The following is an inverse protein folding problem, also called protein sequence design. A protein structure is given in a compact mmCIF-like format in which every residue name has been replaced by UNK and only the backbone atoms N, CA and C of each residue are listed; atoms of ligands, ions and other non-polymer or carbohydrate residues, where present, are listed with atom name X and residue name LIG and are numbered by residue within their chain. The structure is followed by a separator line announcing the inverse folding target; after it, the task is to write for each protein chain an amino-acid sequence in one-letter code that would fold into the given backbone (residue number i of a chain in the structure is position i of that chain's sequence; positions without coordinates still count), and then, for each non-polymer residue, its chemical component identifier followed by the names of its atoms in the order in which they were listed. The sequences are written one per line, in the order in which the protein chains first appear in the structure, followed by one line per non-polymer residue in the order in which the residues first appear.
data_IF_025605101792
#
_entry.id   IF_025605101792
#
_cell.length_a   1.000
_cell.length_b   1.000
_cell.length_c   1.000
_cell.angle_alpha   90.00
_cell.angle_beta   90.00
_cell.angle_gamma   90.00
#
_symmetry.space_group_name_H-M   'P 1'
#
loop_
_entity.id
_entity.type
_entity.pdbx_description
1 polymer ?
#
# COMPACT_ATOMS: atom_id res chain seq x y z
N UNK A 1 22.90 6.26 -18.80
CA UNK A 1 22.15 5.90 -17.85
C UNK A 1 21.35 6.84 -17.04
N UNK A 2 20.30 6.87 -17.18
CA UNK A 2 19.68 7.63 -16.78
C UNK A 2 19.02 7.56 -15.47
N UNK A 3 18.68 8.08 -14.85
CA UNK A 3 18.79 8.26 -13.13
C UNK A 3 17.72 6.66 -12.93
N UNK A 4 17.55 6.47 -11.97
CA UNK A 4 16.81 5.24 -10.98
C UNK A 4 15.52 5.41 -11.27
N UNK A 5 14.91 4.33 -12.32
CA UNK A 5 13.63 3.75 -12.96
C UNK A 5 13.08 2.81 -11.39
N UNK A 6 11.87 3.61 -11.17
CA UNK A 6 10.75 2.92 -10.14
C UNK A 6 9.62 2.45 -10.87
N UNK A 7 9.07 1.08 -10.75
CA UNK A 7 8.32 0.85 -10.82
C UNK A 7 7.15 0.93 -9.61
N UNK A 8 5.82 1.38 -9.95
CA UNK A 8 4.68 1.49 -8.66
C UNK A 8 4.01 0.70 -8.66
N UNK A 9 3.33 0.18 -8.26
CA UNK A 9 2.24 -0.48 -7.49
C UNK A 9 1.31 -0.66 -6.41
N UNK A 10 -0.17 -0.57 -7.02
CA UNK A 10 -0.60 -0.53 -6.15
C UNK A 10 -1.44 -2.11 -5.81
N UNK A 11 -0.56 -2.43 -4.61
CA UNK A 11 -1.16 -4.05 -4.16
C UNK A 11 -1.88 -4.06 -3.13
N UNK A 12 -2.45 -2.71 -2.37
CA UNK A 12 -3.10 -2.93 -1.20
C UNK A 12 -4.70 -3.29 -1.73
N UNK A 13 -4.98 -2.87 -2.64
CA UNK A 13 -6.14 -3.11 -3.19
C UNK A 13 -6.58 -3.39 -4.45
N UNK A 14 -5.37 -4.36 -4.83
CA UNK A 14 -5.15 -5.02 -5.79
C UNK A 14 -4.12 -6.01 -5.70
N UNK A 15 -4.20 -6.96 -4.84
CA UNK A 15 -3.43 -7.95 -4.64
C UNK A 15 -2.42 -8.88 -5.77
N UNK A 16 -3.30 -8.93 -6.71
CA UNK A 16 -2.91 -9.73 -7.89
C UNK A 16 -1.62 -8.63 -8.94
N UNK A 17 -1.22 -7.66 -8.62
CA UNK A 17 -0.71 -6.95 -9.18
C UNK A 17 0.91 -7.19 -9.22
N UNK A 18 0.91 -7.78 -7.92
CA UNK A 18 2.32 -8.46 -7.37
C UNK A 18 3.00 -9.78 -8.33
N UNK A 19 2.00 -10.26 -8.84
CA UNK A 19 2.17 -11.28 -9.65
C UNK A 19 2.81 -11.24 -11.15
N UNK A 20 2.23 -9.27 -11.72
CA UNK A 20 2.73 -9.08 -12.84
C UNK A 20 4.13 -8.93 -12.95
N UNK A 21 4.68 -8.77 -11.87
CA UNK A 21 6.38 -8.25 -11.68
C UNK A 21 7.20 -9.17 -11.10
N UNK A 22 8.26 -10.46 -11.60
CA UNK A 22 9.52 -10.97 -10.16
C UNK A 22 10.17 -10.51 -10.56
N UNK A 23 10.99 -10.46 -9.16
CA UNK A 23 12.40 -10.25 -8.82
C UNK A 23 13.34 -9.90 -10.06
N UNK A 24 13.49 -11.46 -10.21
CA UNK A 24 13.92 -11.63 -11.77
C UNK A 24 13.77 -10.39 -13.33
N UNK A 25 12.22 -9.84 -13.45
CA UNK A 25 12.36 -9.07 -14.26
C UNK A 25 12.91 -8.02 -13.89
N UNK A 26 13.08 -7.20 -12.71
CA UNK A 26 13.47 -6.48 -12.25
C UNK A 26 14.93 -6.04 -12.60
N UNK A 27 15.92 -7.36 -12.23
CA UNK A 27 17.07 -7.35 -12.32
C UNK A 27 17.25 -7.36 -13.46
N UNK A 28 16.77 -8.27 -14.60
CA UNK A 28 17.34 -8.24 -15.77
C UNK A 28 17.00 -6.21 -16.35
N UNK A 29 16.18 -5.81 -15.65
CA UNK A 29 16.23 -4.29 -16.25
C UNK A 29 16.79 -3.19 -15.67
N UNK A 30 17.34 -3.62 -14.74
CA UNK A 30 17.62 -3.00 -13.31
C UNK A 30 16.82 -1.56 -12.91
N UNK A 31 15.66 -2.16 -12.52
CA UNK A 31 15.09 -1.78 -12.08
C UNK A 31 14.72 -1.70 -10.74
N UNK A 32 13.64 -0.83 -9.94
CA UNK A 32 13.44 -0.95 -8.33
C UNK A 32 11.87 -1.09 -8.57
N UNK A 33 10.98 -1.16 -7.53
CA UNK A 33 9.74 -1.32 -7.40
C UNK A 33 9.28 -0.73 -6.03
N UNK A 34 8.01 0.35 -6.15
CA UNK A 34 7.33 0.73 -4.93
C UNK A 34 5.97 -0.06 -5.06
N UNK A 35 5.84 -0.17 -3.44
CA UNK A 35 4.65 -1.48 -3.79
C UNK A 35 3.83 -0.38 -2.67
N UNK A 36 2.73 -0.49 -3.11
CA UNK A 36 1.85 0.14 -2.36
C UNK A 36 1.17 -1.01 -1.11
N UNK A 37 1.02 -0.54 0.07
CA UNK A 37 0.71 -1.65 1.17
C UNK A 37 -0.51 -1.24 1.99
N UNK A 38 -0.88 0.00 1.31
CA UNK A 38 -2.40 0.65 2.23
C UNK A 38 -3.25 0.93 1.52
N UNK A 39 -4.84 0.41 2.00
CA UNK A 39 -5.47 0.81 0.93
C UNK A 39 -5.85 2.40 0.41
N UNK A 40 -5.96 2.96 0.00
CA UNK A 40 -6.65 4.28 -0.22
C UNK A 40 -7.85 4.44 -1.53
N UNK A 41 -8.15 3.50 -2.11
CA UNK A 41 -9.44 3.37 -2.49
C UNK A 41 -10.57 3.72 -1.92
N UNK A 42 -10.63 4.71 -1.10
CA UNK A 42 -11.54 5.53 -0.25
C UNK A 42 -13.23 5.03 -0.52
N UNK A 43 -13.57 4.77 -2.11
CA UNK A 43 -15.04 5.03 -2.11
C UNK A 43 -15.21 3.65 -2.22
N UNK A 44 -14.96 1.85 -2.86
CA UNK A 44 -14.97 0.78 -2.09
C UNK A 44 -14.67 0.77 -0.62
N UNK A 45 -14.22 1.33 -0.30
CA UNK A 45 -14.02 1.12 1.32
C UNK A 45 -14.94 1.53 2.07
N UNK A 46 -15.63 2.57 2.17
CA UNK A 46 -17.17 2.71 2.12
C UNK A 46 -18.23 2.05 1.69
N UNK A 47 -18.32 1.70 0.56
CA UNK A 47 -18.97 0.43 0.05
C UNK A 47 -18.83 -0.54 0.76
N UNK A 48 -17.61 -1.34 0.70
CA UNK A 48 -17.47 -2.51 2.20
C UNK A 48 -18.14 -2.41 3.12
N UNK A 49 -18.05 -0.96 3.70
CA UNK A 49 -18.24 -1.01 5.45
C UNK A 49 -19.93 -0.95 5.82
N UNK A 50 -20.54 -0.31 4.36
CA UNK A 50 -21.56 -0.38 4.55
C UNK A 50 -22.47 -1.68 4.02
N UNK A 51 -22.09 -2.14 3.16
CA UNK A 51 -22.14 -3.63 3.32
C UNK A 51 -22.29 -4.16 4.55
N UNK A 52 -21.31 -4.14 5.44
CA UNK A 52 -21.13 -4.68 6.62
C UNK A 52 -22.04 -3.86 7.63
N UNK A 53 -22.88 -2.82 7.35
CA UNK A 53 -24.01 -2.67 8.21
C UNK A 53 -23.45 -1.05 9.43
N UNK A 54 -21.54 -0.72 8.44
CA UNK A 54 -21.06 0.49 9.24
C UNK A 54 -21.90 1.64 8.26
N UNK A 55 -22.64 2.43 8.43
CA UNK A 55 -22.89 3.70 7.82
C UNK A 55 -22.49 4.97 8.27
N UNK A 56 -21.83 4.97 9.27
CA UNK A 56 -20.88 5.96 9.72
C UNK A 56 -19.85 5.58 10.60
N UNK A 57 -18.46 5.38 9.34
CA UNK A 57 -17.50 5.08 9.68
C UNK A 57 -16.53 5.69 10.34
N UNK A 58 -15.47 5.76 11.19
CA UNK A 58 -14.66 6.74 12.09
C UNK A 58 -13.60 6.64 11.29
N UNK A 59 -12.69 7.55 11.59
CA UNK A 59 -11.78 7.68 10.74
C UNK A 59 -10.38 6.03 10.78
N UNK A 60 -10.69 5.20 12.21
CA UNK A 60 -10.28 3.83 12.29
C UNK A 60 -10.37 2.84 11.46
N UNK A 61 -12.01 3.15 11.13
CA UNK A 61 -12.30 2.28 10.20
C UNK A 61 -12.07 2.48 8.98
N UNK A 62 -11.97 3.37 8.42
CA UNK A 62 -11.62 3.68 6.97
C UNK A 62 -10.35 2.83 6.63
N UNK A 63 -9.25 3.28 7.64
CA UNK A 63 -7.66 2.77 7.63
C UNK A 63 -7.45 1.28 7.68
N UNK A 64 -6.43 1.01 7.01
CA UNK A 64 -5.94 -0.60 7.38
C UNK A 64 -5.62 -0.73 8.91
N UNK A 65 -5.47 -1.81 8.89
CA UNK A 65 -4.93 -1.99 10.39
C UNK A 65 -3.28 -1.99 10.06
N UNK A 66 -2.69 -1.48 11.43
CA UNK A 66 -1.18 -1.83 11.38
C UNK A 66 -0.78 -3.21 10.91
N UNK A 67 -1.20 -4.76 11.36
CA UNK A 67 -0.55 -6.05 11.41
C UNK A 67 -0.90 -6.00 9.66
N UNK A 68 -2.19 -5.80 9.24
CA UNK A 68 -2.63 -6.15 7.55
C UNK A 68 -1.42 -5.28 7.03
N UNK A 69 -1.08 -3.92 7.35
CA UNK A 69 -0.37 -2.99 6.17
C UNK A 69 1.31 -3.93 6.46
N UNK A 70 1.53 -5.02 7.61
CA UNK A 70 2.98 -5.10 7.72
C UNK A 70 2.98 -5.96 6.88
N UNK A 71 1.82 -7.41 6.85
CA UNK A 71 1.86 -8.57 6.31
C UNK A 71 2.01 -8.32 4.57
N UNK A 72 1.66 -7.13 4.56
CA UNK A 72 1.49 -7.04 2.61
C UNK A 72 2.64 -6.34 2.73
N UNK A 73 3.86 -5.48 3.57
CA UNK A 73 5.10 -5.33 3.31
C UNK A 73 5.77 -6.50 3.39
N UNK A 74 5.86 -7.40 4.32
CA UNK A 74 6.56 -8.53 4.45
C UNK A 74 6.64 -9.61 3.23
N UNK A 75 5.38 -9.47 2.93
CA UNK A 75 5.05 -10.20 1.11
C UNK A 75 5.71 -9.66 0.39
N UNK A 76 5.91 -8.33 0.09
CA UNK A 76 6.60 -7.69 -0.50
C UNK A 76 7.91 -7.56 -1.16
N UNK A 77 8.43 -7.59 0.34
CA UNK A 77 9.99 -7.86 1.13
C UNK A 77 10.46 -8.78 0.51
N UNK A 78 9.58 -10.22 0.85
CA UNK A 78 10.36 -11.24 0.42
C UNK A 78 10.63 -11.72 -1.05
N UNK A 79 9.39 -11.08 -1.67
CA UNK A 79 9.66 -11.27 -3.15
C UNK A 79 10.61 -10.22 -3.69
N UNK A 80 10.72 -9.01 -3.46
CA UNK A 80 11.81 -7.88 -4.21
C UNK A 80 13.06 -7.80 -3.21
N UNK A 81 13.32 -8.15 -2.13
CA UNK A 81 14.08 -7.94 -1.61
C UNK A 81 15.06 -6.51 -1.51
N UNK A 82 15.90 -6.62 -1.97
CA UNK A 82 16.67 -5.38 -2.22
C UNK A 82 16.37 -4.26 -3.54
N UNK A 83 15.26 -4.88 -4.48
CA UNK A 83 14.42 -4.01 -5.46
C UNK A 83 13.24 -3.36 -4.97
N UNK A 84 13.09 -4.02 -3.72
CA UNK A 84 12.19 -2.73 -2.68
C UNK A 84 12.47 -1.52 -2.20
N UNK A 85 12.40 -0.65 -3.00
CA UNK A 85 12.61 0.69 -2.42
C UNK A 85 12.22 1.74 -1.82
N UNK A 86 11.14 1.70 -2.07
CA UNK A 86 9.91 2.40 -1.22
C UNK A 86 8.64 1.37 -1.08
N UNK A 87 8.19 1.84 0.21
CA UNK A 87 6.59 1.84 0.05
C UNK A 87 5.66 2.64 1.22
N UNK A 88 4.79 2.51 0.81
CA UNK A 88 3.97 3.84 1.05
C UNK A 88 2.32 3.07 0.43
N UNK A 89 1.39 4.49 0.86
CA UNK A 89 0.12 4.05 0.57
C UNK A 89 -0.33 3.67 -1.38
N UNK A 90 -0.89 2.85 -1.37
CA UNK A 90 -1.52 2.18 -2.81
C UNK A 90 -1.25 3.77 -3.84
N UNK A 91 -2.21 5.02 -3.12
CA UNK A 91 -2.22 6.04 -4.62
C UNK A 91 -2.11 7.20 -3.64
N UNK A 92 -2.77 8.36 -4.21
CA UNK A 92 -3.48 9.64 -3.09
C UNK A 92 -4.09 9.46 -2.22
N UNK A 93 -3.98 10.73 -1.36
CA UNK A 93 -5.23 10.52 -0.25
C UNK A 93 -6.02 12.04 -0.71
N UNK A 94 -5.47 12.44 -1.72
CA UNK A 94 -6.83 13.61 -2.00
C UNK A 94 -7.85 13.30 -1.74
N UNK A 95 -8.76 12.79 -2.24
CA UNK A 95 -9.82 12.43 -2.04
C UNK A 95 -10.35 11.90 -0.93
N UNK A 96 -9.48 11.57 0.37
CA UNK A 96 -9.88 11.23 2.01
C UNK A 96 -11.20 12.24 2.62
N UNK A 97 -12.33 11.49 3.81
CA UNK A 97 -12.71 12.78 4.11
C UNK A 97 -12.53 13.59 5.17
N UNK A 98 -11.32 13.42 5.51
CA UNK A 98 -10.41 14.27 6.19
C UNK A 98 -9.15 14.20 6.53
N UNK A 99 -8.67 15.59 6.97
CA UNK A 99 -7.40 15.08 7.00
C UNK A 99 -6.64 14.30 8.36
N UNK A 100 -7.54 14.33 9.04
CA UNK A 100 -7.09 12.80 10.19
C UNK A 100 -6.96 12.06 9.83
N UNK A 101 -7.90 10.99 9.17
CA UNK A 101 -8.07 9.71 8.32
C UNK A 101 -6.78 9.79 7.26
N UNK A 102 -6.52 10.58 6.36
CA UNK A 102 -4.92 10.96 5.87
C UNK A 102 -3.94 10.35 6.17
N UNK A 103 -3.73 11.20 7.52
CA UNK A 103 -2.72 11.34 8.41
C UNK A 103 -2.58 9.88 8.51
N UNK A 104 -3.68 9.60 9.77
CA UNK A 104 -3.82 8.35 9.86
C UNK A 104 -3.21 6.86 9.19
N UNK A 105 -3.53 7.04 7.65
CA UNK A 105 -2.86 6.10 6.48
C UNK A 105 -1.29 6.16 6.85
N UNK A 106 -0.86 7.17 6.90
CA UNK A 106 0.60 7.18 6.62
C UNK A 106 0.95 7.05 8.01
N UNK A 107 0.53 7.15 9.23
CA UNK A 107 1.19 7.20 10.51
C UNK A 107 1.40 5.18 10.69
N UNK A 108 0.30 4.87 10.19
CA UNK A 108 -0.26 3.36 10.28
C UNK A 108 0.86 2.89 9.44
N UNK A 109 1.28 2.99 8.05
CA UNK A 109 2.00 2.86 7.12
C UNK A 109 3.51 2.76 7.11
N UNK A 110 4.14 3.59 7.83
CA UNK A 110 5.35 4.33 8.78
C UNK A 110 5.41 3.11 9.99
N UNK A 111 4.26 2.64 10.49
CA UNK A 111 4.66 2.34 12.21
C UNK A 111 4.77 0.65 11.60
N UNK A 112 4.17 0.50 10.41
CA UNK A 112 3.98 -1.50 9.67
C UNK A 112 5.57 -1.52 9.16
N UNK A 113 5.72 -0.22 8.56
CA UNK A 113 7.52 -0.43 7.94
C UNK A 113 8.42 -1.01 9.18
N UNK A 114 8.40 0.49 9.84
CA UNK A 114 9.29 0.15 11.13
C UNK A 114 9.28 -0.75 11.99
N UNK A 115 8.09 -1.96 11.97
CA UNK A 115 8.35 -2.89 12.69
C UNK A 115 8.80 -4.07 12.19
N UNK A 116 9.30 -3.89 10.84
CA UNK A 116 9.49 -5.10 9.71
C UNK A 116 10.76 -5.48 10.50
#
# INVERSE_FOLDING_TARGET
MQGLDVLSFEYAASPKNIESVSKSMLERADKQIRVGVSRTDIDSIFAELYEKGITKPSNEDLVDLVDIIHCRYRVAKDKYGERLTFTGPDCGLGSWPSQEAAALVLKRTVEAVKTA
#
